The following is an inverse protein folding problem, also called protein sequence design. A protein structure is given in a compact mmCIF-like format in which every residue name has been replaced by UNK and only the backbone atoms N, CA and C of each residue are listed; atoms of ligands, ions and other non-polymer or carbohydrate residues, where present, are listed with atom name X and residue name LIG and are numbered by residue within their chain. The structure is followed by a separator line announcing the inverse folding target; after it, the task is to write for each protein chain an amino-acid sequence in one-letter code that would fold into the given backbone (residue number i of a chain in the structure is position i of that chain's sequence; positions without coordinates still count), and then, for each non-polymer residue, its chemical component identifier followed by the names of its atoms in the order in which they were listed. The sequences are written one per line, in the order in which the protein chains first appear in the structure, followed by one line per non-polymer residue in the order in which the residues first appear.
data_IF_645327823648
#
_entry.id   IF_645327823648
#
_cell.length_a   1.000
_cell.length_b   1.000
_cell.length_c   1.000
_cell.angle_alpha   90.00
_cell.angle_beta   90.00
_cell.angle_gamma   90.00
#
_symmetry.space_group_name_H-M   'P 1'
#
loop_
_entity.id
_entity.type
_entity.pdbx_description
1 polymer ?
#
# COMPACT_ATOMS: atom_id res chain seq x y z
N UNK A 1 -41.58 26.69 12.32
CA UNK A 1 -39.80 26.58 12.94
C UNK A 1 -39.33 25.34 12.93
N UNK A 2 -40.32 24.19 13.34
CA UNK A 2 -40.29 23.07 13.38
C UNK A 2 -39.88 22.33 12.18
N UNK A 3 -40.10 22.68 10.96
CA UNK A 3 -39.65 22.26 9.72
C UNK A 3 -38.00 22.46 9.43
N UNK A 4 -37.87 23.47 9.68
CA UNK A 4 -36.55 24.31 8.79
C UNK A 4 -35.64 23.66 9.87
N UNK A 5 -35.57 23.25 11.05
CA UNK A 5 -35.11 22.55 11.55
C UNK A 5 -34.33 21.28 11.31
N UNK A 6 -35.61 20.64 10.94
CA UNK A 6 -35.71 18.84 10.45
C UNK A 6 -34.66 19.39 9.34
N UNK A 7 -35.04 19.92 8.41
CA UNK A 7 -34.32 19.91 7.30
C UNK A 7 -32.96 20.38 7.43
N UNK A 8 -32.21 21.64 8.25
CA UNK A 8 -30.65 21.59 8.52
C UNK A 8 -30.11 20.02 9.17
N UNK A 9 -30.76 19.66 9.88
CA UNK A 9 -30.11 18.11 10.41
C UNK A 9 -30.11 17.11 9.22
N UNK A 10 -30.79 17.15 8.60
CA UNK A 10 -30.60 15.93 7.43
C UNK A 10 -29.37 16.33 6.41
N UNK A 11 -29.29 17.73 6.64
CA UNK A 11 -27.72 18.17 5.46
C UNK A 11 -26.80 18.15 5.89
N UNK A 12 -26.76 18.16 7.57
CA UNK A 12 -25.27 17.94 8.51
C UNK A 12 -24.81 16.46 7.98
N UNK A 13 -25.85 15.23 8.43
CA UNK A 13 -25.85 13.85 8.03
C UNK A 13 -25.02 13.75 6.84
N UNK A 14 -25.68 14.17 5.73
CA UNK A 14 -25.40 14.27 4.12
C UNK A 14 -23.81 14.12 4.41
N UNK A 15 -23.48 15.43 4.60
CA UNK A 15 -21.92 15.82 4.59
C UNK A 15 -21.30 14.74 5.38
N UNK A 16 -21.26 14.39 6.25
CA UNK A 16 -20.29 13.31 7.23
C UNK A 16 -20.21 12.16 6.28
N UNK A 17 -21.25 11.11 5.57
CA UNK A 17 -21.38 10.22 4.64
C UNK A 17 -20.07 11.00 3.53
N UNK A 18 -20.33 11.82 3.07
CA UNK A 18 -19.31 11.62 1.96
C UNK A 18 -18.20 11.99 2.32
N UNK A 19 -17.24 12.22 3.36
CA UNK A 19 -16.22 11.80 4.14
C UNK A 19 -15.47 10.57 4.11
N UNK A 20 -16.16 9.67 4.51
CA UNK A 20 -16.07 8.77 4.98
C UNK A 20 -16.41 8.13 3.91
N UNK A 21 -16.98 7.82 2.37
CA UNK A 21 -16.91 7.28 1.12
C UNK A 21 -15.80 7.57 0.55
N UNK A 22 -15.00 8.89 0.89
CA UNK A 22 -13.79 9.08 -0.15
C UNK A 22 -12.64 8.43 -0.11
N UNK A 23 -12.29 7.61 1.35
CA UNK A 23 -11.44 7.11 1.54
C UNK A 23 -11.65 5.36 1.13
N UNK A 24 -12.87 5.10 0.98
CA UNK A 24 -13.01 3.84 0.27
C UNK A 24 -12.38 3.84 -1.15
N UNK A 25 -13.27 5.20 -2.16
CA UNK A 25 -12.70 5.14 -3.38
C UNK A 25 -11.61 5.45 -3.84
N UNK A 26 -10.59 5.73 -2.65
CA UNK A 26 -9.14 5.59 -3.50
C UNK A 26 -8.91 4.04 -3.56
N UNK A 27 -8.38 3.49 -4.63
CA UNK A 27 -7.72 2.46 -4.93
C UNK A 27 -6.78 1.98 -3.92
N UNK A 28 -6.23 1.06 -3.24
CA UNK A 28 -5.56 1.11 -2.66
C UNK A 28 -4.23 1.13 -3.52
N UNK A 29 -3.79 2.15 -2.57
CA UNK A 29 -2.39 2.57 -3.07
C UNK A 29 -1.17 0.79 -3.49
N UNK A 30 -0.62 0.37 -4.34
CA UNK A 30 -0.12 -0.95 -4.00
C UNK A 30 1.05 -0.64 -2.95
N UNK A 31 1.31 -0.71 -2.04
CA UNK A 31 2.16 -0.94 -1.00
C UNK A 31 3.22 -1.52 -0.94
N UNK A 32 3.85 -0.60 -1.40
CA UNK A 32 5.47 -0.06 -1.94
C UNK A 32 6.10 -0.32 -0.73
N UNK A 33 7.22 -1.08 -0.30
CA UNK A 33 8.21 -0.74 0.64
C UNK A 33 9.37 0.11 -0.14
N UNK A 34 10.11 0.65 0.62
CA UNK A 34 11.65 1.27 0.12
C UNK A 34 12.40 0.68 0.95
N UNK A 35 13.66 0.80 0.19
CA UNK A 35 15.00 0.36 0.55
C UNK A 35 15.18 1.40 0.14
N UNK A 36 16.12 2.63 1.58
CA UNK A 36 16.74 3.82 0.95
C UNK A 36 18.28 3.22 1.06
N UNK A 37 18.92 3.14 -0.13
CA UNK A 37 20.36 3.24 -0.12
C UNK A 37 21.80 4.10 -0.38
N UNK A 38 22.77 4.31 -0.59
CA UNK A 38 23.25 5.26 -0.76
C UNK A 38 23.35 5.19 -2.59
N UNK A 39 23.87 5.97 -3.32
CA UNK A 39 23.41 6.10 -5.14
C UNK A 39 24.64 4.93 -5.54
N UNK A 40 25.73 4.44 -4.79
CA UNK A 40 26.31 3.63 -5.12
C UNK A 40 26.15 2.39 -5.21
N UNK A 41 25.07 2.06 -4.21
CA UNK A 41 24.55 0.78 -3.83
C UNK A 41 23.44 0.69 -4.27
N UNK A 42 22.87 1.15 -5.30
CA UNK A 42 21.35 1.21 -5.73
C UNK A 42 21.55 -0.07 -7.10
N UNK A 43 22.74 -0.26 -7.90
CA UNK A 43 22.72 -1.24 -8.64
C UNK A 43 22.44 -2.39 -7.81
N UNK A 44 23.52 -2.61 -7.03
CA UNK A 44 23.54 -3.91 -6.53
C UNK A 44 21.92 -4.12 -5.72
N UNK A 45 21.80 -3.38 -4.92
CA UNK A 45 20.76 -3.27 -3.90
C UNK A 45 19.19 -3.92 -5.91
N UNK A 46 19.13 -3.17 -6.74
CA UNK A 46 18.22 -3.97 -7.82
C UNK A 46 18.50 -4.79 -8.10
N UNK A 47 20.00 -5.31 -8.13
CA UNK A 47 20.55 -6.80 -8.93
C UNK A 47 20.07 -7.95 -7.82
N UNK A 48 20.16 -7.70 -6.43
CA UNK A 48 19.91 -8.95 -5.47
C UNK A 48 18.53 -8.50 -5.38
N UNK A 49 17.61 -7.56 -5.66
CA UNK A 49 16.15 -7.73 -5.82
C UNK A 49 15.80 -8.48 -6.49
N UNK A 50 16.28 -8.94 -7.72
CA UNK A 50 15.50 -9.44 -8.77
C UNK A 50 16.33 -10.61 -8.68
N UNK A 51 17.58 -11.32 -8.29
CA UNK A 51 17.62 -12.49 -8.11
C UNK A 51 16.90 -13.22 -6.79
N UNK A 52 16.42 -11.96 -5.55
CA UNK A 52 15.72 -12.58 -4.67
C UNK A 52 14.49 -12.68 -4.84
N UNK A 53 13.54 -12.05 -6.24
CA UNK A 53 12.27 -12.58 -6.81
C UNK A 53 12.06 -13.93 -7.54
N UNK A 54 13.38 -14.41 -8.31
CA UNK A 54 13.70 -15.59 -8.72
C UNK A 54 13.78 -17.36 -7.65
N UNK A 55 13.90 -16.49 -6.22
CA UNK A 55 13.80 -18.01 -5.15
C UNK A 55 12.42 -18.79 -5.18
N UNK A 56 12.62 -20.05 -4.68
CA UNK A 56 11.11 -19.96 -3.84
C UNK A 56 10.93 -19.84 -2.36
N UNK A 57 9.31 -19.34 -2.35
CA UNK A 57 8.99 -18.97 -0.98
C UNK A 57 9.26 -19.75 -0.59
N UNK A 58 9.68 -19.87 1.14
CA UNK A 58 9.50 -21.64 1.80
C UNK A 58 9.13 -20.73 3.01
N UNK A 59 8.53 -21.50 3.93
CA UNK A 59 8.45 -21.26 5.49
C UNK A 59 9.19 -21.66 6.55
N UNK A 60 9.30 -21.39 7.15
CA UNK A 60 10.43 -21.80 8.51
C UNK A 60 10.81 -23.73 8.42
N UNK A 61 9.30 -23.98 8.21
CA UNK A 61 10.03 -25.81 8.72
C UNK A 61 10.15 -25.70 6.89
N UNK A 62 10.61 -25.35 6.04
CA UNK A 62 11.10 -25.63 4.98
C UNK A 62 9.85 -26.28 3.71
N UNK A 63 8.85 -25.86 3.98
CA UNK A 63 7.48 -26.55 3.17
C UNK A 63 7.12 -25.18 2.00
N UNK A 64 6.79 -24.99 1.10
CA UNK A 64 6.70 -24.58 -0.18
C UNK A 64 5.31 -23.57 0.29
N UNK A 65 5.75 -22.00 0.54
CA UNK A 65 4.70 -21.28 -0.03
C UNK A 65 4.04 -20.76 -1.31
N UNK A 66 3.31 -20.66 -1.90
CA UNK A 66 2.43 -20.16 -2.65
C UNK A 66 1.89 -19.31 -2.80
N UNK A 67 2.30 -18.18 -3.07
CA UNK A 67 1.47 -16.84 -3.12
C UNK A 67 1.69 -16.03 -4.68
N UNK A 68 0.75 -15.39 -4.80
CA UNK A 68 0.35 -14.66 -6.14
C UNK A 68 1.04 -13.46 -5.99
N UNK A 69 2.05 -13.02 -6.52
CA UNK A 69 3.20 -12.67 -5.75
C UNK A 69 3.03 -10.90 -5.89
N UNK A 70 1.76 -10.74 -7.03
CA UNK A 70 0.94 -9.78 -7.64
C UNK A 70 -0.06 -9.03 -6.52
N UNK A 71 -0.82 -10.06 -6.04
CA UNK A 71 -1.73 -9.65 -5.05
C UNK A 71 -1.50 -10.04 -3.59
N UNK A 72 -0.41 -10.57 -3.38
CA UNK A 72 -0.88 -11.40 -1.78
C UNK A 72 0.88 -10.64 -0.93
N UNK A 73 1.72 -9.80 -1.96
CA UNK A 73 2.77 -9.30 -1.43
C UNK A 73 2.96 -7.86 -1.79
N UNK A 74 3.42 -7.21 -1.02
CA UNK A 74 3.97 -5.91 -0.96
C UNK A 74 4.84 -5.56 -2.11
N UNK A 75 5.29 -5.01 -2.70
CA UNK A 75 6.35 -4.73 -3.52
C UNK A 75 7.24 -4.30 -3.10
N UNK A 76 8.90 -4.48 -3.24
CA UNK A 76 9.82 -3.71 -2.49
C UNK A 76 11.06 -3.27 -3.59
N UNK A 77 11.24 -1.77 -3.61
CA UNK A 77 12.07 -0.81 -4.47
C UNK A 77 13.41 -0.67 -3.40
N UNK A 78 14.32 -0.31 -4.77
CA UNK A 78 15.16 0.51 -4.19
C UNK A 78 15.28 1.79 -4.61
N UNK A 79 15.60 2.81 -3.42
CA UNK A 79 15.60 4.04 -4.34
C UNK A 79 16.78 5.07 -3.10
N UNK A 80 17.54 6.24 -3.43
CA UNK A 80 18.02 6.58 -2.68
C UNK A 80 18.14 7.79 -1.75
N UNK A 81 18.60 7.15 -0.92
CA UNK A 81 18.26 8.34 0.35
C UNK A 81 18.69 9.82 0.17
N UNK A 82 17.27 10.48 0.27
CA UNK A 82 17.43 12.08 0.17
C UNK A 82 18.51 12.47 1.52
N UNK A 83 19.35 13.77 1.47
CA UNK A 83 20.19 13.77 2.04
C UNK A 83 19.76 15.35 2.40
#
# INVERSE_FOLDING_TARGET
MRRTALTAAALTCVAAASFAATNVLQAPEAEVIEIEVSAAELNDCRETLAQVAQSPAVADNGSPLFFDRTQDLPSVQCVVAEA
#
